data_IF_629548330978
#
_entry.id   IF_629548330978
#
_cell.length_a   1.000
_cell.length_b   1.000
_cell.length_c   1.000
_cell.angle_alpha   90.00
_cell.angle_beta   90.00
_cell.angle_gamma   90.00
#
_symmetry.space_group_name_H-M   'P 1'
#
loop_
_entity.id
_entity.type
_entity.pdbx_description
1 polymer ?
#
# COMPACT_ATOMS: atom_id res chain seq x y z
N UNK A 1 -19.39 -30.18 -18.23
CA UNK A 1 -20.21 -28.88 -17.50
C UNK A 1 -19.31 -28.77 -16.18
N UNK A 2 -18.61 -29.23 -15.62
CA UNK A 2 -17.79 -28.61 -14.41
C UNK A 2 -16.61 -27.98 -15.01
N UNK A 3 -16.19 -28.02 -15.78
CA UNK A 3 -14.73 -28.08 -16.41
C UNK A 3 -14.71 -26.65 -16.75
N UNK A 4 -14.82 -26.18 -17.74
CA UNK A 4 -14.94 -24.77 -18.41
C UNK A 4 -15.45 -23.79 -17.68
N UNK A 5 -16.31 -24.53 -16.55
CA UNK A 5 -16.99 -22.99 -15.19
C UNK A 5 -15.24 -22.91 -14.53
N UNK A 6 -15.06 -23.77 -14.34
CA UNK A 6 -13.38 -23.41 -13.42
C UNK A 6 -12.26 -22.78 -14.35
N UNK A 7 -12.15 -22.93 -15.67
CA UNK A 7 -11.64 -22.50 -16.46
C UNK A 7 -11.79 -21.06 -16.78
N UNK A 8 -13.25 -20.48 -17.39
CA UNK A 8 -13.59 -19.29 -17.31
C UNK A 8 -13.91 -18.49 -16.10
N UNK A 9 -13.94 -19.22 -14.59
CA UNK A 9 -13.41 -18.47 -13.47
C UNK A 9 -11.87 -17.96 -13.10
N UNK A 10 -11.06 -18.65 -13.53
CA UNK A 10 -9.30 -18.28 -13.67
C UNK A 10 -9.38 -17.47 -14.41
N UNK A 11 -9.59 -17.40 -15.73
CA UNK A 11 -9.63 -16.30 -16.72
C UNK A 11 -10.21 -15.30 -16.05
N UNK A 12 -11.40 -15.27 -15.47
CA UNK A 12 -12.33 -13.97 -15.00
C UNK A 12 -11.27 -13.45 -14.00
N UNK A 13 -10.97 -14.26 -13.21
CA UNK A 13 -8.98 -13.62 -11.98
C UNK A 13 -7.98 -13.31 -12.71
N UNK A 14 -7.80 -13.75 -13.88
CA UNK A 14 -6.57 -13.68 -14.49
C UNK A 14 -6.72 -12.03 -15.00
N UNK A 15 -7.68 -11.78 -15.52
CA UNK A 15 -8.37 -10.41 -15.86
C UNK A 15 -8.27 -9.12 -15.08
N UNK A 16 -8.33 -9.21 -13.61
CA UNK A 16 -8.34 -8.29 -12.43
C UNK A 16 -6.96 -8.15 -11.51
N UNK A 17 -5.63 -8.95 -12.38
CA UNK A 17 -4.54 -9.14 -11.76
C UNK A 17 -4.07 -7.73 -11.64
N UNK A 18 -4.08 -6.98 -11.30
CA UNK A 18 -3.50 -5.52 -11.22
C UNK A 18 -1.85 -5.36 -10.77
N UNK A 19 -0.77 -4.72 -11.84
CA UNK A 19 0.61 -5.16 -11.33
C UNK A 19 0.84 -3.99 -10.30
N UNK A 20 1.56 -4.45 -8.87
CA UNK A 20 2.24 -3.59 -7.97
C UNK A 20 3.52 -3.42 -8.39
N UNK A 21 3.62 -1.56 -8.28
CA UNK A 21 4.94 -1.81 -8.36
C UNK A 21 5.83 -1.75 -6.79
N UNK A 22 7.29 -1.57 -7.24
CA UNK A 22 8.45 -1.96 -6.50
C UNK A 22 8.21 -0.84 -5.31
N UNK A 23 7.69 0.42 -5.07
CA UNK A 23 7.90 1.24 -4.58
C UNK A 23 6.43 0.93 -3.41
N UNK A 24 5.71 0.12 -3.76
CA UNK A 24 4.17 -0.37 -2.86
C UNK A 24 4.83 -1.85 -1.79
N UNK A 25 6.44 -2.58 -1.97
CA UNK A 25 6.70 -3.28 -0.81
C UNK A 25 7.23 -2.36 0.28
N UNK A 26 7.59 -0.90 -0.16
CA UNK A 26 7.71 -0.58 1.21
C UNK A 26 6.69 -0.05 2.23
N UNK A 27 5.73 0.26 1.52
CA UNK A 27 4.27 0.66 2.16
C UNK A 27 3.31 -0.53 2.83
N UNK A 28 3.80 -1.77 2.38
CA UNK A 28 3.56 -3.10 3.33
C UNK A 28 4.66 -3.03 4.52
N UNK A 29 5.81 -2.98 4.79
CA UNK A 29 6.71 -2.97 5.64
C UNK A 29 6.63 -2.06 6.78
N UNK A 30 6.08 -0.51 6.62
CA UNK A 30 6.19 0.27 7.60
C UNK A 30 4.63 0.35 8.22
N UNK A 31 4.54 -0.11 9.78
CA UNK A 31 3.66 -0.48 10.77
C UNK A 31 2.99 0.85 11.01
N UNK A 32 1.97 0.72 10.93
CA UNK A 32 0.91 1.29 11.34
C UNK A 32 0.05 1.55 13.19
N UNK A 33 -0.03 2.30 13.39
CA UNK A 33 -0.80 1.80 14.88
C UNK A 33 -2.55 2.39 14.38
N UNK A 34 -3.02 1.44 14.10
CA UNK A 34 -4.39 1.47 14.13
C UNK A 34 -4.89 0.34 14.84
N UNK A 35 -5.95 0.62 15.59
CA UNK A 35 -6.52 0.19 17.04
C UNK A 35 -7.64 0.93 17.13
N UNK A 36 -8.08 0.19 18.31
CA UNK A 36 -9.37 0.79 19.64
C UNK A 36 -9.09 2.53 19.88
N UNK A 37 -9.66 3.60 19.99
CA UNK A 37 -9.16 4.79 20.56
C UNK A 37 -7.95 4.57 21.25
N UNK A 38 -8.21 3.93 22.39
CA UNK A 38 -7.40 3.53 23.78
C UNK A 38 -5.72 2.91 23.48
N UNK A 39 -6.14 2.07 22.28
CA UNK A 39 -4.86 1.38 22.01
C UNK A 39 -3.96 2.81 20.93
N UNK A 40 -4.93 3.63 19.99
CA UNK A 40 -4.00 4.23 19.27
C UNK A 40 -3.99 5.77 20.08
N UNK A 41 -4.38 6.18 21.15
CA UNK A 41 -4.10 6.93 21.91
C UNK A 41 -2.82 6.78 22.74
N UNK A 42 -2.56 5.79 22.72
CA UNK A 42 -1.06 5.61 23.50
C UNK A 42 0.19 4.64 22.65
N UNK A 43 0.17 5.12 21.39
CA UNK A 43 0.51 4.73 20.45
C UNK A 43 0.78 3.01 20.28
N UNK A 44 0.10 2.54 20.61
CA UNK A 44 0.07 1.15 20.29
C UNK A 44 1.00 0.40 21.91
N UNK A 45 0.80 1.37 22.87
CA UNK A 45 1.75 0.99 23.93
C UNK A 45 0.59 -0.42 25.15
N UNK A 46 -0.54 -0.58 24.60
CA UNK A 46 -1.09 -2.12 25.22
C UNK A 46 -1.02 -3.25 24.60
N UNK A 47 0.19 -3.34 23.80
CA UNK A 47 0.92 -4.80 23.64
C UNK A 47 1.31 -5.48 24.50
N UNK A 48 1.92 -4.67 25.45
CA UNK A 48 2.35 -4.88 27.04
C UNK A 48 1.62 -5.26 27.69
N UNK A 49 0.64 -4.53 27.72
CA UNK A 49 -0.46 -4.33 29.00
C UNK A 49 -1.19 -5.35 28.92
N UNK A 50 -2.32 -5.80 27.92
CA UNK A 50 -3.03 -6.09 27.48
C UNK A 50 -4.29 -5.28 27.81
N UNK A 51 -5.31 -6.52 28.00
CA UNK A 51 -6.70 -5.86 28.10
C UNK A 51 -7.36 -4.62 27.53
N UNK A 52 -7.09 -4.70 26.28
CA UNK A 52 -7.73 -3.93 24.71
C UNK A 52 -7.54 -4.86 23.51
N UNK A 53 -9.20 -4.96 22.48
CA UNK A 53 -8.88 -5.81 21.74
C UNK A 53 -8.17 -5.41 20.91
N UNK A 54 -7.47 -4.34 20.57
CA UNK A 54 -6.66 -4.49 19.30
C UNK A 54 -5.00 -4.82 19.79
N UNK A 55 -4.91 -5.02 20.92
CA UNK A 55 -3.37 -5.13 21.70
C UNK A 55 -3.41 -6.89 21.47
N UNK A 56 -4.59 -7.73 21.63
CA UNK A 56 -4.79 -9.09 21.50
C UNK A 56 -4.02 -9.42 20.14
N UNK A 57 -4.38 -8.75 18.84
CA UNK A 57 -3.00 -8.81 17.48
C UNK A 57 -1.38 -9.14 17.96
N UNK A 58 -1.01 -8.03 18.71
CA UNK A 58 0.63 -8.09 19.30
C UNK A 58 0.99 -8.99 19.84
N UNK A 59 -0.07 -8.93 21.07
CA UNK A 59 0.14 -9.86 21.77
C UNK A 59 -1.14 -10.95 22.59
N UNK A 60 -1.43 -12.13 22.22
CA UNK A 60 -2.72 -13.31 22.47
C UNK A 60 -2.63 -13.41 23.87
N UNK A 61 -1.68 -13.49 24.69
CA UNK A 61 -1.59 -13.12 25.97
C UNK A 61 -2.36 -12.18 27.21
N UNK A 62 -2.06 -11.07 25.94
CA UNK A 62 -3.22 -9.92 26.93
C UNK A 62 -4.66 -9.81 26.69
N UNK A 63 -5.11 -11.46 26.09
CA UNK A 63 -6.24 -11.72 26.51
C UNK A 63 -6.84 -12.46 27.53
N UNK A 64 -6.32 -13.16 28.61
CA UNK A 64 -5.82 -13.53 29.00
C UNK A 64 -6.01 -12.64 30.27
N UNK A 65 -6.30 -11.13 30.06
CA UNK A 65 -6.25 -10.46 31.58
C UNK A 65 -7.83 -10.09 31.70
N UNK A 66 -8.62 -10.16 30.58
CA UNK A 66 -10.25 -9.91 30.36
C UNK A 66 -10.52 -10.82 31.41
N UNK A 67 -11.57 -10.45 31.93
CA UNK A 67 -12.55 -10.64 33.17
C UNK A 67 -14.08 -10.70 33.12
N UNK A 68 -14.43 -10.13 32.15
CA UNK A 68 -15.65 -10.44 31.19
C UNK A 68 -15.77 -10.61 29.81
N UNK A 69 -16.89 -10.93 29.13
CA UNK A 69 -17.17 -10.68 28.38
C UNK A 69 -17.40 -9.05 27.42
N UNK A 70 -16.53 -8.72 26.76
CA UNK A 70 -16.76 -7.43 26.00
C UNK A 70 -17.11 -6.84 24.07
N UNK A 71 -18.16 -6.70 24.31
CA UNK A 71 -18.12 -6.03 22.53
C UNK A 71 -17.61 -4.33 22.43
N UNK A 72 -16.36 -4.13 21.62
CA UNK A 72 -15.72 -3.22 21.25
C UNK A 72 -15.85 -3.04 19.80
N UNK A 73 -16.03 -1.53 19.62
CA UNK A 73 -16.03 -1.31 18.51
C UNK A 73 -15.32 -0.06 17.38
N UNK A 74 -14.24 0.56 17.22
CA UNK A 74 -13.82 1.99 16.86
C UNK A 74 -14.03 1.88 15.01
N UNK A 75 -14.56 3.18 15.13
CA UNK A 75 -14.86 4.61 14.16
C UNK A 75 -13.23 5.18 14.11
N UNK A 76 -12.53 5.59 12.88
CA UNK A 76 -11.64 6.16 12.59
C UNK A 76 -12.14 7.45 11.45
N UNK A 77 -11.38 8.13 11.07
CA UNK A 77 -11.88 9.15 9.86
C UNK A 77 -10.58 9.86 9.74
N UNK A 78 -10.39 9.60 8.17
CA UNK A 78 -9.28 10.01 7.65
C UNK A 78 -9.24 11.51 7.12
N UNK A 79 -8.64 12.14 7.67
CA UNK A 79 -8.73 13.85 6.83
C UNK A 79 -7.47 13.94 6.71
N UNK A 80 -7.43 13.77 5.10
CA UNK A 80 -6.00 14.10 4.37
C UNK A 80 -5.96 15.40 3.46
N UNK A 81 -5.11 16.60 3.55
CA UNK A 81 -5.17 17.37 2.41
C UNK A 81 -3.38 17.09 2.12
N UNK A 82 -3.56 17.38 0.62
CA UNK A 82 -2.39 17.02 -0.52
C UNK A 82 -1.74 18.03 -1.37
N UNK A 83 -0.69 18.90 -0.65
CA UNK A 83 -0.34 20.34 -1.78
C UNK A 83 0.69 20.19 -2.49
N UNK A 84 0.60 19.98 -4.04
CA UNK A 84 1.88 20.13 -4.47
C UNK A 84 2.00 21.39 -5.10
N UNK A 85 3.33 21.86 -5.12
CA UNK A 85 3.67 23.16 -5.84
C UNK A 85 4.48 22.38 -7.35
N UNK A 86 4.11 22.92 -8.41
CA UNK A 86 4.50 22.71 -9.59
C UNK A 86 4.93 23.82 -10.64
N UNK A 87 5.76 24.23 -11.35
CA UNK A 87 6.08 25.44 -11.94
C UNK A 87 5.81 26.44 -11.49
N UNK A 88 5.75 26.82 -9.93
CA UNK A 88 5.26 28.06 -9.47
C UNK A 88 3.39 28.05 -9.70
N UNK A 89 2.72 26.95 -9.41
CA UNK A 89 1.36 26.73 -9.48
C UNK A 89 1.03 25.70 -8.48
N UNK A 90 0.03 26.14 -7.71
CA UNK A 90 -0.14 25.24 -6.53
C UNK A 90 -1.62 24.66 -6.76
N UNK A 91 -1.44 23.02 -6.39
CA UNK A 91 -2.57 22.49 -6.13
C UNK A 91 -2.89 22.03 -5.02
N UNK A 92 -4.14 21.55 -4.50
CA UNK A 92 -4.55 21.19 -3.27
C UNK A 92 -5.50 20.18 -3.74
N UNK A 93 -5.36 18.78 -3.04
CA UNK A 93 -6.30 17.98 -3.09
C UNK A 93 -6.82 17.34 -1.59
N UNK A 94 -8.38 17.71 -1.11
CA UNK A 94 -8.40 16.99 0.14
C UNK A 94 -9.45 15.85 0.00
N UNK A 95 -9.18 14.78 1.07
CA UNK A 95 -10.00 13.82 1.03
C UNK A 95 -10.63 13.81 2.49
N UNK A 96 -11.60 13.13 2.38
CA UNK A 96 -12.51 12.83 3.86
C UNK A 96 -12.88 11.75 3.77
N UNK A 97 -12.35 10.53 4.85
CA UNK A 97 -13.07 9.39 4.74
C UNK A 97 -13.50 8.89 6.24
N UNK A 98 -14.60 8.13 6.64
CA UNK A 98 -14.78 8.01 7.76
C UNK A 98 -15.32 6.17 7.85
N UNK A 99 -15.04 5.44 8.86
CA UNK A 99 -15.46 4.12 8.80
C UNK A 99 -14.82 3.37 9.79
N UNK A 100 -15.29 2.35 9.95
CA UNK A 100 -14.87 1.31 11.57
C UNK A 100 -13.31 0.63 11.19
N UNK A 101 -12.60 0.58 11.82
CA UNK A 101 -11.50 0.39 11.84
C UNK A 101 -10.99 -0.83 12.85
N UNK A 102 -12.09 -0.94 13.80
CA UNK A 102 -11.82 -2.16 14.70
C UNK A 102 -13.43 -2.64 14.59
N UNK A 103 -13.30 -3.89 15.37
CA UNK A 103 -14.77 -4.68 15.93
C UNK A 103 -14.13 -5.50 16.39
N UNK A 104 -14.60 -6.02 17.62
CA UNK A 104 -13.72 -7.21 18.40
C UNK A 104 -15.23 -7.64 19.42
N UNK A 105 -15.19 -8.89 19.58
CA UNK A 105 -16.25 -9.73 20.57
C UNK A 105 -15.02 -10.82 21.27
N UNK A 106 -15.13 -10.10 22.53
CA UNK A 106 -14.33 -10.89 23.80
C UNK A 106 -15.60 -11.94 24.85
N UNK A 107 -15.38 -12.91 24.74
CA UNK A 107 -15.86 -13.62 25.49
C UNK A 107 -15.03 -14.45 26.91
N UNK A 108 -15.32 -14.40 27.88
CA UNK A 108 -14.59 -14.41 28.98
C UNK A 108 -15.41 -15.52 29.72
N UNK A 109 -14.96 -16.72 30.20
CA UNK A 109 -15.53 -18.08 30.67
C UNK A 109 -14.69 -18.48 32.06
N UNK A 110 -15.38 -18.63 33.37
CA UNK A 110 -14.80 -19.31 34.36
C UNK A 110 -15.25 -20.88 34.10
N UNK A 111 -13.66 -21.64 34.03
CA UNK A 111 -14.15 -23.11 34.30
C UNK A 111 -14.88 -23.48 35.07
N UNK A 112 -15.81 -24.42 34.70
CA UNK A 112 -16.69 -24.79 35.77
C UNK A 112 -16.41 -25.67 36.95
N UNK A 113 -15.36 -26.77 36.87
CA UNK A 113 -15.00 -27.90 37.58
C UNK A 113 -14.31 -27.10 38.49
N UNK A 114 -14.50 -27.97 40.00
CA UNK A 114 -13.98 -27.99 41.05
C UNK A 114 -12.69 -28.21 41.28
N UNK A 115 -11.93 -28.55 40.33
CA UNK A 115 -10.35 -29.03 40.03
C UNK A 115 -9.78 -27.61 39.75
N UNK A 116 -10.29 -26.62 38.95
CA UNK A 116 -9.86 -25.12 38.34
C UNK A 116 -9.71 -24.51 39.99
N UNK A 117 -10.26 -24.40 40.71
CA UNK A 117 -10.36 -23.27 41.62
C UNK A 117 -9.07 -23.50 42.38
N UNK A 118 -8.85 -24.70 42.72
CA UNK A 118 -7.67 -24.94 43.82
C UNK A 118 -6.10 -24.84 42.76
N UNK A 119 -5.53 -25.33 41.16
CA UNK A 119 -4.58 -25.00 40.83
C UNK A 119 -4.46 -25.24 39.23
N UNK A 120 -6.04 -24.91 38.55
CA UNK A 120 -6.06 -24.79 37.13
C UNK A 120 -6.09 -23.86 36.62
N UNK A 121 -6.74 -23.45 35.34
CA UNK A 121 -7.22 -22.28 34.63
C UNK A 121 -8.15 -21.81 35.42
N UNK A 122 -7.86 -20.22 35.43
CA UNK A 122 -8.96 -19.48 36.32
C UNK A 122 -9.69 -18.65 35.18
N UNK A 123 -9.40 -18.42 34.12
CA UNK A 123 -10.16 -17.87 33.29
C UNK A 123 -9.67 -18.60 31.56
N UNK A 124 -11.05 -19.14 31.28
CA UNK A 124 -10.55 -19.34 29.68
C UNK A 124 -11.27 -17.73 28.81
N UNK A 125 -10.29 -17.48 27.61
CA UNK A 125 -11.21 -16.28 27.41
C UNK A 125 -11.02 -16.70 25.79
N UNK A 126 -11.98 -16.33 24.55
CA UNK A 126 -11.81 -16.26 23.28
C UNK A 126 -12.03 -15.12 22.76
N UNK A 127 -11.32 -14.73 22.00
CA UNK A 127 -11.72 -13.20 20.87
C UNK A 127 -11.94 -14.02 19.44
N UNK A 128 -12.87 -12.87 18.84
CA UNK A 128 -13.06 -12.74 17.56
C UNK A 128 -12.97 -11.11 17.12
N UNK A 129 -11.99 -10.97 16.37
CA UNK A 129 -11.55 -9.85 15.99
C UNK A 129 -11.11 -9.16 14.52
N UNK A 130 -11.59 -8.44 14.56
CA UNK A 130 -11.27 -7.34 12.88
C UNK A 130 -10.91 -6.38 13.29
N UNK A 131 -9.51 -5.89 12.69
CA UNK A 131 -8.17 -4.48 12.94
C UNK A 131 -7.75 -4.68 11.95
N UNK A 132 -8.08 -3.06 11.30
CA UNK A 132 -7.73 -2.53 9.68
C UNK A 132 -6.21 -2.46 10.30
N UNK A 133 -5.37 -2.85 9.80
CA UNK A 133 -4.24 -2.28 10.25
C UNK A 133 -3.35 -1.41 9.20
N UNK A 134 -3.71 -1.52 7.30
CA UNK A 134 -3.09 -0.46 7.19
C UNK A 134 -4.29 0.44 6.15
N UNK A 135 -4.21 2.00 6.28
CA UNK A 135 -4.93 2.46 4.76
C UNK A 135 -4.04 3.12 3.82
N UNK A 136 -4.17 2.77 2.30
CA UNK A 136 -3.72 3.26 1.34
C UNK A 136 -4.35 4.33 0.87
N UNK A 137 -5.43 4.23 1.27
CA UNK A 137 -6.17 5.75 0.71
C UNK A 137 -5.40 7.30 0.34
N UNK A 138 -5.05 7.50 -0.69
CA UNK A 138 -4.30 8.66 -0.85
C UNK A 138 -4.98 9.49 -2.11
N UNK A 139 -5.04 10.92 -2.60
CA UNK A 139 -5.40 11.85 -3.27
C UNK A 139 -3.94 12.73 -3.31
N UNK A 140 -3.55 12.94 -4.68
CA UNK A 140 -2.38 13.79 -5.43
C UNK A 140 -2.87 14.38 -6.58
N UNK A 141 -3.27 15.75 -6.63
CA UNK A 141 -3.28 16.24 -7.80
C UNK A 141 -2.00 17.20 -8.04
N UNK A 142 -1.52 17.63 -9.46
CA UNK A 142 -0.54 18.21 -9.50
C UNK A 142 -0.87 19.10 -10.73
N UNK A 143 -0.85 20.18 -11.05
CA UNK A 143 -0.80 20.94 -12.11
C UNK A 143 0.16 21.95 -12.54
N UNK A 144 0.88 21.51 -13.73
CA UNK A 144 1.83 23.05 -13.85
C UNK A 144 1.49 24.05 -14.74
N UNK A 145 0.20 24.43 -14.41
CA UNK A 145 -0.35 25.82 -15.05
C UNK A 145 -0.53 25.46 -16.52
N UNK A 146 -0.71 26.84 -17.65
CA UNK A 146 -1.36 26.36 -18.73
C UNK A 146 0.36 26.93 -19.58
N UNK A 147 0.35 26.90 -21.23
CA UNK A 147 1.33 27.10 -22.08
C UNK A 147 2.78 26.95 -21.31
N UNK A 148 2.83 25.64 -20.90
CA UNK A 148 4.44 25.60 -20.29
C UNK A 148 5.24 24.61 -21.20
N UNK A 149 6.43 25.08 -21.52
CA UNK A 149 7.02 24.66 -22.98
C UNK A 149 8.00 23.17 -22.32
N UNK A 150 7.68 22.98 -21.54
CA UNK A 150 8.00 21.59 -20.84
C UNK A 150 7.62 20.42 -20.19
N UNK A 151 7.29 19.09 -21.00
CA UNK A 151 6.60 18.31 -20.51
C UNK A 151 7.72 16.89 -19.83
N UNK A 152 7.04 15.87 -19.60
CA UNK A 152 7.48 14.80 -19.51
C UNK A 152 8.36 13.84 -20.28
N UNK A 153 8.40 14.25 -21.56
CA UNK A 153 8.71 13.96 -22.80
C UNK A 153 10.42 14.72 -22.66
N UNK A 154 10.22 15.65 -22.16
CA UNK A 154 11.68 16.78 -21.65
C UNK A 154 12.28 16.26 -20.72
N UNK A 155 11.31 15.72 -19.94
CA UNK A 155 12.52 14.76 -18.76
C UNK A 155 13.13 13.28 -18.95
N UNK A 156 12.38 12.43 -20.07
CA UNK A 156 12.58 11.44 -20.59
C UNK A 156 13.72 11.17 -21.62
N UNK A 157 14.00 12.66 -22.15
CA UNK A 157 15.07 12.53 -23.14
C UNK A 157 16.43 13.22 -22.71
N UNK A 158 15.96 13.81 -21.31
CA UNK A 158 17.11 13.82 -20.80
C UNK A 158 17.99 13.19 -19.94
N UNK A 159 16.63 12.10 -19.32
CA UNK A 159 17.18 11.23 -18.74
C UNK A 159 17.97 9.95 -19.16
N UNK A 160 17.61 10.14 -20.69
CA UNK A 160 17.76 9.04 -21.81
C UNK A 160 19.23 9.30 -22.13
N UNK A 161 19.58 10.55 -21.98
CA UNK A 161 21.59 11.15 -22.11
C UNK A 161 21.80 10.87 -23.46
N UNK A 162 22.75 9.86 -23.75
CA UNK A 162 23.30 9.76 -25.00
C UNK A 162 23.42 8.26 -25.24
N UNK A 163 22.02 7.86 -24.33
CA UNK A 163 22.36 6.19 -24.92
C UNK A 163 22.30 6.00 -26.32
N UNK A 164 22.71 5.27 -26.92
CA UNK A 164 22.59 4.82 -27.97
C UNK A 164 20.98 4.23 -28.71
N UNK A 165 20.58 4.63 -29.72
CA UNK A 165 19.20 3.77 -30.12
C UNK A 165 18.76 2.64 -30.29
N UNK A 166 20.27 1.70 -30.64
CA UNK A 166 20.22 0.16 -31.34
C UNK A 166 20.25 -0.18 -29.29
N UNK A 167 20.38 0.55 -28.68
CA UNK A 167 20.52 -0.13 -27.43
C UNK A 167 19.05 0.26 -26.92
N UNK A 168 18.30 1.02 -27.33
CA UNK A 168 16.63 0.91 -26.71
C UNK A 168 15.89 0.16 -27.58
N UNK A 169 15.87 0.30 -29.06
CA UNK A 169 15.32 -0.63 -29.94
C UNK A 169 15.26 -1.95 -29.82
N UNK A 170 14.06 -2.51 -30.01
CA UNK A 170 13.94 -4.03 -29.92
C UNK A 170 13.38 -4.73 -31.21
N UNK A 171 14.75 -5.47 -31.13
CA UNK A 171 15.40 -6.64 -33.10
C UNK A 171 14.80 -7.82 -32.40
N UNK A 172 15.01 -8.47 -33.76
CA UNK A 172 14.59 -10.24 -33.29
C UNK A 172 15.95 -10.28 -32.52
N UNK A 173 16.83 -10.10 -32.49
CA UNK A 173 17.99 -10.90 -31.83
C UNK A 173 18.10 -10.08 -30.62
N UNK A 174 17.56 -8.81 -30.27
CA UNK A 174 17.87 -8.29 -29.35
C UNK A 174 16.53 -8.10 -28.58
N UNK A 175 17.07 -7.70 -27.01
CA UNK A 175 15.46 -7.34 -26.24
C UNK A 175 16.20 -6.31 -25.45
N UNK A 176 15.62 -4.93 -25.08
CA UNK A 176 16.56 -3.88 -24.57
C UNK A 176 15.78 -4.35 -22.79
N UNK A 177 14.55 -5.11 -22.79
CA UNK A 177 14.53 -5.11 -21.48
C UNK A 177 15.11 -6.23 -20.80
N UNK A 178 16.14 -6.90 -21.36
CA UNK A 178 16.96 -7.83 -20.56
C UNK A 178 18.40 -7.24 -20.32
N UNK A 179 18.50 -6.29 -21.00
CA UNK A 179 20.07 -5.20 -20.48
C UNK A 179 19.44 -4.73 -19.24
N UNK A 180 20.06 -4.91 -18.11
CA UNK A 180 20.02 -4.17 -16.50
C UNK A 180 20.76 -2.60 -16.68
N UNK A 181 21.69 -2.45 -17.71
CA UNK A 181 22.49 -1.21 -18.05
C UNK A 181 21.54 -0.18 -18.58
N UNK A 182 20.53 0.00 -19.04
CA UNK A 182 19.51 0.68 -20.01
C UNK A 182 17.90 0.65 -18.64
N UNK A 183 17.53 2.30 -18.81
CA UNK A 183 16.57 2.29 -17.89
C UNK A 183 15.33 2.18 -18.84
N UNK A 184 14.23 1.23 -18.30
CA UNK A 184 13.16 0.69 -19.06
C UNK A 184 12.49 1.59 -19.85
N UNK A 185 12.06 2.94 -18.84
CA UNK A 185 11.06 4.11 -19.13
C UNK A 185 11.65 4.49 -20.57
N UNK A 186 13.29 4.56 -20.86
CA UNK A 186 13.82 5.21 -22.10
C UNK A 186 13.44 3.89 -22.91
N UNK A 187 13.51 3.01 -22.87
CA UNK A 187 13.10 1.93 -23.95
C UNK A 187 11.43 1.90 -24.26
N UNK A 188 11.21 1.90 -23.43
CA UNK A 188 9.22 2.41 -23.47
C UNK A 188 9.46 3.61 -24.40
N UNK A 189 9.77 4.72 -23.69
CA UNK A 189 9.27 6.29 -24.74
C UNK A 189 10.08 6.04 -26.08
N UNK A 190 11.45 5.38 -26.38
CA UNK A 190 12.31 4.98 -28.04
C UNK A 190 10.61 4.58 -28.28
N UNK A 191 10.73 3.09 -28.41
CA UNK A 191 9.94 2.91 -29.24
C UNK A 191 8.73 2.94 -28.97
N UNK A 192 7.79 3.40 -27.78
CA UNK A 192 6.65 4.16 -28.07
C UNK A 192 6.56 5.77 -29.43
N UNK A 193 8.03 6.04 -29.21
CA UNK A 193 8.21 7.23 -30.01
C UNK A 193 7.38 8.73 -29.38
N UNK A 194 7.61 8.57 -27.79
CA UNK A 194 7.56 9.61 -26.42
C UNK A 194 8.64 10.78 -26.86
N UNK A 195 10.15 10.06 -27.34
CA UNK A 195 11.23 10.98 -27.67
C UNK A 195 11.69 10.09 -28.95
N UNK A 196 12.50 11.59 -29.29
CA UNK A 196 12.97 11.86 -30.46
C UNK A 196 14.53 11.38 -30.44
N UNK A 197 15.14 10.78 -31.08
CA UNK A 197 16.72 10.55 -31.23
C UNK A 197 17.03 11.85 -32.47
N UNK A 198 18.76 12.60 -31.44
CA UNK A 198 19.19 13.27 -32.56
C UNK A 198 20.34 12.26 -32.69
N UNK A 199 21.00 12.11 -34.09
CA UNK A 199 22.03 11.58 -34.52
C UNK A 199 23.37 12.16 -34.95
N UNK A 200 24.87 12.27 -34.71
CA UNK A 200 25.50 13.13 -35.08
C UNK A 200 25.70 12.80 -36.88
N UNK A 201 25.76 13.58 -37.20
CA UNK A 201 25.66 13.72 -39.24
C UNK A 201 26.77 12.82 -39.25
N UNK A 202 28.03 12.89 -38.51
CA UNK A 202 29.02 12.42 -39.38
C UNK A 202 29.89 11.38 -38.71
N UNK A 203 29.01 10.15 -37.62
CA UNK A 203 29.52 9.23 -37.41
C UNK A 203 28.36 8.25 -37.17
N UNK A 204 26.83 8.46 -37.30
CA UNK A 204 25.98 7.56 -37.16
C UNK A 204 25.77 7.80 -35.71
N UNK A 205 26.36 7.92 -35.26
CA UNK A 205 26.15 7.78 -33.16
C UNK A 205 24.94 8.59 -32.93
N UNK A 206 24.35 7.85 -31.74
CA UNK A 206 22.83 9.00 -31.04
C UNK A 206 23.87 9.88 -30.09
N UNK A 207 23.72 10.96 -30.45
CA UNK A 207 24.49 12.50 -30.21
C UNK A 207 23.54 12.80 -28.44
N UNK A 208 21.83 12.34 -28.85
CA UNK A 208 20.89 12.90 -27.95
C UNK A 208 19.89 12.68 -28.25
N UNK A 209 18.86 12.18 -27.09
CA UNK A 209 17.61 12.01 -26.84
C UNK A 209 16.74 13.74 -26.50
N UNK A 210 15.65 13.53 -27.55
CA UNK A 210 15.13 14.65 -27.16
C UNK A 210 13.54 14.88 -27.28
N UNK A 211 12.58 15.90 -26.66
CA UNK A 211 11.28 15.59 -26.62
C UNK A 211 10.19 15.68 -28.04
N UNK A 212 9.28 15.33 -28.03
CA UNK A 212 8.21 15.34 -29.04
C UNK A 212 7.83 16.89 -29.43
N UNK A 213 7.94 17.70 -28.07
CA UNK A 213 7.47 18.76 -28.53
C UNK A 213 8.20 19.93 -29.36
N UNK A 214 7.64 20.44 -30.34
CA UNK A 214 7.98 21.31 -31.27
C UNK A 214 8.57 22.57 -30.40
N UNK A 215 9.50 23.09 -31.43
CA UNK A 215 9.76 24.88 -30.84
C UNK A 215 8.60 25.62 -30.71
N UNK A 216 8.61 25.90 -29.95
CA UNK A 216 7.17 27.04 -29.15
C UNK A 216 6.08 26.23 -28.94
N UNK A 217 5.89 25.00 -28.94
CA UNK A 217 4.51 24.23 -28.31
C UNK A 217 4.84 24.16 -27.17
N UNK A 218 3.11 24.65 -26.40
CA UNK A 218 3.15 24.27 -24.65
C UNK A 218 2.43 23.35 -24.61
N UNK A 219 2.31 23.32 -23.17
CA UNK A 219 1.39 21.65 -22.82
C UNK A 219 1.05 22.17 -21.61
N UNK A 220 -0.51 21.83 -21.06
CA UNK A 220 -0.49 21.86 -19.71
C UNK A 220 -0.91 20.80 -18.74
N UNK A 221 0.45 20.44 -18.18
CA UNK A 221 0.65 19.56 -17.54
C UNK A 221 0.12 18.85 -16.48
N UNK A 222 -0.63 17.91 -16.30
CA UNK A 222 -1.48 17.60 -15.01
C UNK A 222 -0.70 16.26 -14.62
N UNK A 223 -1.44 15.93 -13.29
CA UNK A 223 -0.91 14.37 -12.81
C UNK A 223 -1.84 14.59 -11.78
N UNK A 224 -2.83 13.20 -11.85
CA UNK A 224 -3.76 12.95 -10.94
C UNK A 224 -3.55 11.29 -10.51
N UNK A 225 -3.32 11.33 -8.99
CA UNK A 225 -2.73 9.97 -8.61
C UNK A 225 -4.00 9.97 -7.43
N UNK A 226 -4.21 8.82 -7.40
CA UNK A 226 -4.82 8.10 -6.91
C UNK A 226 -5.57 6.45 -6.22
N UNK A 227 -4.96 6.23 -5.11
CA UNK A 227 -4.73 5.12 -4.26
C UNK A 227 -5.91 4.91 -3.30
N UNK A 228 -6.48 3.57 -3.24
CA UNK A 228 -7.17 3.53 -2.65
C UNK A 228 -6.87 1.48 -2.47
N UNK A 229 -7.23 1.65 -1.19
CA UNK A 229 -7.60 0.26 -0.19
C UNK A 229 -6.79 0.19 0.85
N UNK A 230 -7.48 -1.05 1.37
CA UNK A 230 -6.88 -1.64 2.90
C UNK A 230 -6.10 -2.85 3.44
N UNK A 231 -5.61 -2.73 4.13
CA UNK A 231 -5.29 -4.01 4.59
C UNK A 231 -5.57 -4.21 6.20
N UNK A 232 -6.80 -5.13 5.79
CA UNK A 232 -7.03 -5.60 7.52
C UNK A 232 -7.43 -7.03 7.46
N UNK A 233 -7.17 -7.65 9.32
CA UNK A 233 -6.93 -8.41 9.85
C UNK A 233 -8.05 -9.34 10.33
N UNK A 234 -8.03 -10.49 10.00
CA UNK A 234 -9.47 -11.23 11.18
C UNK A 234 -8.62 -12.18 11.79
N UNK A 235 -9.37 -12.40 12.86
CA UNK A 235 -8.22 -12.96 14.09
C UNK A 235 -9.64 -13.64 14.72
N UNK A 236 -9.31 -15.29 15.31
CA UNK A 236 -10.05 -15.95 16.38
C UNK A 236 -8.98 -16.06 16.91
N UNK A 237 -8.84 -15.98 18.45
CA UNK A 237 -8.00 -15.90 19.79
C UNK A 237 -8.67 -16.82 20.72
N UNK A 238 -7.80 -17.40 21.20
CA UNK A 238 -7.67 -18.43 22.99
C UNK A 238 -6.54 -17.86 23.78
N UNK A 239 -7.24 -17.61 25.05
CA UNK A 239 -6.26 -17.47 26.13
C UNK A 239 -6.74 -18.29 27.09
N UNK A 240 -5.47 -18.87 27.98
CA UNK A 240 -5.87 -19.62 29.44
C UNK A 240 -5.26 -18.78 30.32
N UNK A 241 -5.87 -18.16 31.28
CA UNK A 241 -5.15 -17.69 32.85
C UNK A 241 -5.18 -18.86 33.64
N UNK A 242 -4.10 -18.91 34.47
CA UNK A 242 -3.20 -19.90 35.02
C UNK A 242 -2.72 -19.32 36.70
N UNK A 243 -3.57 -19.64 37.56
CA UNK A 243 -3.59 -18.96 39.02
C UNK A 243 -2.70 -17.18 39.02
N UNK A 244 -3.56 -16.42 37.69
CA UNK A 244 -3.11 -15.28 37.66
C UNK A 244 -1.38 -14.84 37.60
N UNK A 245 -1.09 -16.14 37.77
CA UNK A 245 0.33 -15.97 37.03
C UNK A 245 1.10 -16.16 35.84
N UNK A 246 0.18 -16.95 35.29
CA UNK A 246 0.97 -17.05 33.36
C UNK A 246 -0.65 -16.96 32.92
N UNK A 247 -0.61 -15.91 31.54
CA UNK A 247 -1.38 -15.79 30.44
C UNK A 247 -0.77 -16.47 29.49
N UNK A 248 -1.44 -17.67 28.82
CA UNK A 248 -1.07 -17.94 27.32
C UNK A 248 -2.16 -17.54 26.74
N UNK A 249 -2.08 -17.16 25.40
CA UNK A 249 -2.59 -16.64 24.35
C UNK A 249 -2.24 -17.14 23.12
#
# INVERSE_FOLDING_TARGET
MKRYKAVVAIICISLSLTAQSEFDALKYLQPNIFGTARYSAMAGAFGALGADPSAIKDNPAGLGIYRSSELSATMNVLSQNSQVDWNRHSSSEGMFKAGFHQLSYIISSTPSSKFSRSTGIKRSNWAFSYNRLKDFNRQLSAAGGRNVSASVTDYIGYFTADIPGDELYKTSNYDPYNNVTVPWISVVAANAGLIREYVYDDTGETAYWQTLLENNETVSPSYFLRESGYFDEYSLSWSGNFNNRVFLG
#
